data_IF_048479942994
#
_entry.id   IF_048479942994
#
_cell.length_a   1.000
_cell.length_b   1.000
_cell.length_c   1.000
_cell.angle_alpha   90.00
_cell.angle_beta   90.00
_cell.angle_gamma   90.00
#
_symmetry.space_group_name_H-M   'P 1'
#
loop_
_entity.id
_entity.type
_entity.pdbx_description
1 polymer ?
#
# COMPACT_ATOMS: atom_id res chain seq x y z
N UNK A 1 -26.77 -16.96 7.92
CA UNK A 1 -26.14 -16.36 9.34
C UNK A 1 -25.76 -14.77 8.41
N UNK A 2 -26.30 -13.91 8.83
CA UNK A 2 -26.09 -12.51 7.82
C UNK A 2 -25.15 -11.15 8.05
N UNK A 3 -24.36 -11.06 7.78
CA UNK A 3 -23.39 -10.11 8.16
C UNK A 3 -23.31 -8.63 8.41
N UNK A 4 -25.03 -8.45 8.66
CA UNK A 4 -25.71 -7.37 8.61
C UNK A 4 -25.48 -6.37 10.02
N UNK A 5 -25.18 -7.05 10.74
CA UNK A 5 -25.72 -6.38 12.17
C UNK A 5 -24.09 -6.50 13.06
N UNK A 6 -23.02 -5.73 12.73
CA UNK A 6 -21.61 -5.75 13.44
C UNK A 6 -22.57 -3.80 13.38
N UNK A 7 -23.14 -3.22 14.73
CA UNK A 7 -22.90 -2.11 14.76
C UNK A 7 -21.29 -1.27 15.18
N UNK A 8 -20.70 -0.90 14.03
CA UNK A 8 -20.06 0.11 13.45
C UNK A 8 -20.12 1.36 14.40
N UNK A 9 -19.66 1.47 15.37
CA UNK A 9 -20.12 3.22 15.86
C UNK A 9 -19.23 3.91 15.06
N UNK A 10 -19.73 4.25 14.16
CA UNK A 10 -19.53 5.62 13.43
C UNK A 10 -19.45 7.17 14.41
N UNK A 11 -18.03 6.88 14.38
CA UNK A 11 -17.66 8.08 14.97
C UNK A 11 -17.95 9.10 14.49
N UNK A 12 -19.24 9.70 14.14
CA UNK A 12 -19.70 11.01 14.06
C UNK A 12 -19.30 11.75 14.82
N UNK A 13 -18.98 12.12 16.29
CA UNK A 13 -18.66 12.84 16.89
C UNK A 13 -17.74 13.42 16.83
N UNK A 14 -17.24 14.74 17.32
CA UNK A 14 -15.86 15.37 17.17
C UNK A 14 -15.49 14.30 18.12
N UNK A 15 -14.07 14.04 17.83
CA UNK A 15 -13.16 12.93 18.64
C UNK A 15 -12.23 14.03 19.40
N UNK A 16 -11.64 13.82 20.87
CA UNK A 16 -10.63 14.39 21.52
C UNK A 16 -9.59 13.44 21.53
N UNK A 17 -8.17 13.34 20.87
CA UNK A 17 -7.37 12.82 21.06
C UNK A 17 -6.05 13.52 22.57
N UNK A 18 -5.77 12.67 23.20
CA UNK A 18 -4.78 13.09 24.10
C UNK A 18 -3.31 12.69 23.08
N UNK A 19 -2.43 13.17 22.74
CA UNK A 19 -1.39 13.31 22.19
C UNK A 19 0.06 12.60 23.19
N UNK A 20 1.13 11.58 22.96
CA UNK A 20 2.43 12.15 23.77
C UNK A 20 3.08 12.78 23.19
N UNK A 21 3.91 13.44 24.12
CA UNK A 21 4.43 15.00 24.17
C UNK A 21 5.69 14.85 22.90
N UNK A 22 5.48 13.35 22.33
CA UNK A 22 7.17 13.43 21.03
C UNK A 22 6.00 13.34 19.61
N UNK A 23 4.50 13.49 19.84
CA UNK A 23 3.50 13.46 18.62
C UNK A 23 3.09 14.99 18.75
N UNK A 24 2.64 15.44 20.32
CA UNK A 24 2.99 17.33 20.27
C UNK A 24 3.89 18.10 20.10
N UNK A 25 5.17 17.43 20.40
CA UNK A 25 6.11 18.18 19.86
C UNK A 25 6.02 18.54 18.20
N UNK A 26 6.24 17.35 17.16
CA UNK A 26 6.24 17.22 16.06
C UNK A 26 4.90 17.65 15.44
N UNK A 27 3.74 18.43 15.96
CA UNK A 27 2.79 19.22 15.58
C UNK A 27 3.47 20.54 15.41
N UNK A 28 3.67 20.97 16.41
CA UNK A 28 3.88 22.14 16.93
C UNK A 28 5.47 22.42 15.99
N UNK A 29 6.80 21.83 15.63
CA UNK A 29 7.18 22.10 15.15
C UNK A 29 6.77 22.42 13.47
N UNK A 30 5.74 21.50 12.89
CA UNK A 30 5.27 21.77 11.60
C UNK A 30 4.37 22.90 11.54
N UNK A 31 3.84 23.63 12.64
CA UNK A 31 3.05 24.43 13.03
C UNK A 31 3.65 26.04 13.37
N UNK A 32 4.77 25.81 13.43
CA UNK A 32 5.77 27.04 13.22
C UNK A 32 7.07 27.19 12.28
N UNK A 33 6.83 26.22 11.60
CA UNK A 33 7.19 26.44 10.46
C UNK A 33 6.53 27.10 9.25
N UNK A 34 5.27 27.06 9.72
CA UNK A 34 4.59 27.98 8.49
C UNK A 34 3.18 27.19 7.82
N UNK A 35 3.66 25.88 7.71
CA UNK A 35 2.77 25.61 6.45
C UNK A 35 1.27 24.71 6.91
N UNK A 36 1.42 25.29 8.08
CA UNK A 36 -0.28 24.79 8.62
C UNK A 36 -0.61 25.23 10.05
N UNK A 37 -1.74 25.78 10.37
CA UNK A 37 -2.36 27.19 10.90
C UNK A 37 -2.86 26.41 12.34
N UNK A 38 -3.19 25.17 12.67
CA UNK A 38 -3.77 24.41 13.53
C UNK A 38 -3.24 23.13 13.87
N UNK A 39 -3.34 22.35 15.07
CA UNK A 39 -3.31 20.71 14.91
C UNK A 39 -4.12 19.55 14.02
N UNK A 40 -5.70 20.25 13.46
CA UNK A 40 -6.09 19.44 13.04
C UNK A 40 -5.74 19.65 11.44
N UNK A 41 -5.27 20.45 11.05
CA UNK A 41 -4.60 20.46 9.75
C UNK A 41 -3.14 19.51 9.98
N UNK A 42 -2.70 19.73 10.42
CA UNK A 42 -1.37 18.47 10.46
C UNK A 42 -1.86 16.88 10.38
N UNK A 43 -2.79 16.81 11.33
CA UNK A 43 -3.85 15.80 11.17
C UNK A 43 -3.85 15.08 10.57
N UNK A 44 -4.76 16.29 9.50
CA UNK A 44 -5.28 15.69 8.19
C UNK A 44 -4.31 15.51 7.04
N UNK A 45 -3.50 16.21 6.85
CA UNK A 45 -2.34 15.94 6.25
C UNK A 45 -1.45 14.61 6.35
N UNK A 46 -1.25 14.33 7.66
CA UNK A 46 -0.90 12.68 8.23
C UNK A 46 -1.76 11.81 7.75
N UNK A 47 -2.98 12.02 7.89
CA UNK A 47 -4.51 10.69 7.43
C UNK A 47 -4.77 10.78 5.69
N UNK A 48 -4.03 12.02 5.25
CA UNK A 48 -4.27 12.04 3.97
C UNK A 48 -2.98 11.45 3.02
N UNK A 49 -1.90 11.47 4.03
CA UNK A 49 -0.44 10.45 4.03
C UNK A 49 -0.60 9.02 3.85
N UNK A 50 -1.19 8.74 5.05
CA UNK A 50 -1.64 7.34 5.62
C UNK A 50 -2.53 6.65 4.54
N UNK A 51 -3.67 7.35 3.95
CA UNK A 51 -4.48 7.19 2.79
C UNK A 51 -4.34 6.71 1.13
N UNK A 52 -3.20 7.65 0.92
CA UNK A 52 -2.50 7.56 -0.33
C UNK A 52 -1.11 6.06 -0.25
N UNK A 53 -1.17 6.06 0.99
CA UNK A 53 -0.04 4.55 1.54
C UNK A 53 -0.90 3.46 1.14
N UNK A 54 -2.10 3.52 1.82
CA UNK A 54 -2.61 2.34 2.05
C UNK A 54 -3.51 1.92 0.39
N UNK A 55 -3.91 2.73 -0.23
CA UNK A 55 -4.08 3.11 -2.04
C UNK A 55 -2.90 2.06 -2.25
N UNK A 56 -2.05 2.65 -2.63
CA UNK A 56 -0.70 2.19 -3.17
C UNK A 56 -0.35 0.92 -3.07
N UNK A 57 -0.44 0.01 -1.76
CA UNK A 57 0.01 -1.30 -0.87
C UNK A 57 -1.38 -2.21 -1.24
N UNK A 58 -2.79 -1.66 -2.15
CA UNK A 58 -3.28 -2.05 -2.18
C UNK A 58 -3.49 -2.60 -3.67
N UNK A 59 -3.12 -1.40 -4.47
CA UNK A 59 -2.92 -1.57 -5.62
C UNK A 59 -1.59 -2.65 -5.78
N UNK A 60 -0.55 -2.21 -5.48
CA UNK A 60 0.64 -3.05 -5.38
C UNK A 60 0.42 -4.32 -5.16
N UNK A 61 -0.44 -4.62 -4.08
CA UNK A 61 -1.09 -5.77 -4.03
C UNK A 61 -1.48 -6.30 -4.81
N UNK A 62 -2.89 -5.97 -5.49
CA UNK A 62 -3.45 -6.57 -7.02
C UNK A 62 -3.44 -6.67 -8.17
N UNK A 63 -2.18 -5.63 -8.16
CA UNK A 63 -1.18 -6.43 -9.33
C UNK A 63 -0.15 -7.47 -9.24
N UNK A 64 -0.16 -7.46 -8.06
CA UNK A 64 0.90 -8.86 -7.63
C UNK A 64 -0.15 -10.38 -7.43
N UNK A 65 -1.31 -10.08 -7.45
CA UNK A 65 -2.40 -11.32 -7.41
C UNK A 65 -2.79 -11.52 -8.69
N UNK A 66 -2.75 -10.65 -9.11
CA UNK A 66 -3.26 -10.79 -11.03
C UNK A 66 -2.30 -11.83 -11.58
N UNK A 67 -0.78 -10.91 -11.09
CA UNK A 67 0.52 -11.62 -11.63
C UNK A 67 0.63 -13.26 -11.45
N UNK A 68 0.33 -13.13 -10.40
CA UNK A 68 0.10 -14.68 -9.55
C UNK A 68 -0.85 -15.73 -10.42
N UNK A 69 -1.57 -15.48 -10.33
CA UNK A 69 -2.80 -15.81 -11.18
C UNK A 69 -2.76 -15.92 -12.20
N UNK A 70 -2.41 -15.33 -13.25
CA UNK A 70 -1.86 -15.36 -14.67
C UNK A 70 -0.45 -16.86 -14.76
N UNK A 71 0.24 -16.47 -13.89
CA UNK A 71 1.27 -17.27 -14.19
C UNK A 71 1.32 -18.69 -13.61
N UNK A 72 -0.07 -18.75 -12.74
CA UNK A 72 -0.50 -20.26 -12.42
C UNK A 72 -1.26 -20.82 -13.47
N UNK A 73 -2.11 -19.51 -14.18
CA UNK A 73 -3.00 -20.84 -15.28
C UNK A 73 -1.80 -20.97 -16.44
N UNK A 74 -0.92 -20.31 -16.74
CA UNK A 74 0.21 -20.51 -18.05
C UNK A 74 0.87 -21.74 -17.10
N UNK A 75 1.26 -22.02 -16.15
CA UNK A 75 1.93 -23.56 -15.51
C UNK A 75 0.28 -24.52 -15.65
N UNK A 76 -0.47 -24.19 -15.90
CA UNK A 76 -1.51 -25.34 -15.86
C UNK A 76 -1.62 -25.35 -17.45
N UNK A 77 -1.21 -24.76 -17.85
CA UNK A 77 -1.42 -25.13 -19.69
C UNK A 77 0.16 -25.41 -20.05
N UNK A 78 1.12 -25.53 -19.19
CA UNK A 78 2.43 -26.05 -19.69
C UNK A 78 3.20 -24.88 -20.38
N UNK A 79 2.60 -23.81 -20.36
CA UNK A 79 3.93 -22.79 -21.00
C UNK A 79 4.86 -22.31 -19.89
N UNK A 80 4.91 -23.02 -18.57
CA UNK A 80 6.05 -23.07 -17.74
C UNK A 80 7.75 -23.31 -18.49
N UNK A 81 8.13 -23.15 -18.23
CA UNK A 81 10.21 -23.29 -18.47
C UNK A 81 10.27 -24.55 -17.15
N UNK A 82 10.86 -25.46 -17.74
CA UNK A 82 11.25 -26.66 -17.40
C UNK A 82 12.61 -26.75 -16.46
N UNK A 83 12.50 -26.72 -15.79
CA UNK A 83 13.81 -26.16 -14.47
C UNK A 83 15.25 -26.38 -14.63
N UNK A 84 15.29 -27.34 -15.61
CA UNK A 84 16.57 -27.95 -16.30
C UNK A 84 17.12 -26.85 -17.67
N UNK A 85 15.96 -26.29 -17.66
CA UNK A 85 15.76 -25.44 -19.13
C UNK A 85 16.20 -23.74 -18.48
N UNK A 86 16.07 -23.48 -17.24
CA UNK A 86 15.39 -22.03 -16.98
C UNK A 86 16.83 -21.13 -17.43
N UNK A 87 18.23 -22.09 -16.91
CA UNK A 87 19.41 -21.21 -17.23
C UNK A 87 19.83 -20.70 -18.59
N UNK A 88 19.67 -21.72 -19.25
CA UNK A 88 19.76 -21.29 -20.97
C UNK A 88 18.81 -20.12 -21.38
N UNK A 89 17.36 -20.45 -21.11
CA UNK A 89 16.34 -19.44 -21.31
C UNK A 89 16.52 -18.10 -20.96
N UNK A 90 17.39 -18.22 -19.81
CA UNK A 90 17.80 -16.55 -19.22
C UNK A 90 18.87 -15.73 -19.90
N UNK A 91 19.62 -16.90 -20.21
CA UNK A 91 20.73 -16.14 -20.63
C UNK A 91 20.61 -15.63 -22.25
N UNK A 92 19.50 -16.83 -23.30
CA UNK A 92 19.32 -16.05 -24.75
C UNK A 92 17.76 -14.77 -24.17
N UNK A 93 17.63 -14.42 -23.64
CA UNK A 93 17.00 -13.24 -23.26
C UNK A 93 17.69 -12.20 -22.63
N UNK A 94 19.24 -12.43 -22.32
CA UNK A 94 19.81 -11.44 -22.06
C UNK A 94 20.56 -11.23 -23.10
N UNK A 95 20.80 -12.16 -23.97
CA UNK A 95 21.64 -11.41 -25.07
C UNK A 95 20.84 -10.88 -25.99
N UNK A 96 19.69 -10.93 -26.15
CA UNK A 96 18.43 -10.65 -26.90
C UNK A 96 18.29 -9.64 -26.56
N UNK A 97 18.30 -8.49 -25.31
CA UNK A 97 18.31 -7.65 -24.86
C UNK A 97 19.52 -6.73 -24.88
N UNK A 98 20.76 -6.97 -25.46
CA UNK A 98 21.79 -6.08 -25.08
C UNK A 98 22.34 -6.34 -27.01
N UNK A 99 21.51 -7.19 -28.28
CA UNK A 99 21.45 -6.25 -29.58
C UNK A 99 20.06 -5.29 -29.90
#
# INVERSE_FOLDING_TARGET
MSLSEIPWTRYTLPMTLTLDPQAEQFIQQEIDGGLYANPAEVIQSALELLKADQIWAAEEKADLDRRLTESMAQIDRGEGIPGDRVRDVLAQLRAARKG
#
